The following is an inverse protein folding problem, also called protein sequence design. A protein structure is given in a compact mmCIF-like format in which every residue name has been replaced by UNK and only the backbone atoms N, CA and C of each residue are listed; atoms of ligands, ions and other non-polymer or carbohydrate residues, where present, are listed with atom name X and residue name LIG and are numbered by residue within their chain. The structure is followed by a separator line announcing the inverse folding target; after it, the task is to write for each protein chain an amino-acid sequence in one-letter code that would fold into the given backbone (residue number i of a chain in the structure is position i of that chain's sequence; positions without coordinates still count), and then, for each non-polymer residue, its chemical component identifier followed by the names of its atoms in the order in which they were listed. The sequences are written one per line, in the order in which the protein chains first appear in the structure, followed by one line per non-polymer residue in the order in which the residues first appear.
data_IF_667674757463
#
_entry.id   IF_667674757463
#
_cell.length_a   1.000
_cell.length_b   1.000
_cell.length_c   1.000
_cell.angle_alpha   90.00
_cell.angle_beta   90.00
_cell.angle_gamma   90.00
#
_symmetry.space_group_name_H-M   'P 1'
#
loop_
_entity.id
_entity.type
_entity.pdbx_description
1 polymer ?
#
# COMPACT_ATOMS: atom_id res chain seq x y z
N UNK A 1 8.18 7.72 15.19
CA UNK A 1 8.73 7.74 13.60
C UNK A 1 7.76 8.75 12.89
N UNK A 2 8.38 9.51 12.00
CA UNK A 2 7.29 9.89 10.41
C UNK A 2 7.68 9.75 9.82
N UNK A 3 6.81 9.55 8.44
CA UNK A 3 7.05 9.00 7.15
C UNK A 3 6.65 9.86 6.17
N UNK A 4 5.75 9.31 5.36
CA UNK A 4 5.59 10.47 3.77
C UNK A 4 4.90 11.34 4.18
N UNK A 5 4.03 11.96 4.53
CA UNK A 5 3.26 13.13 5.19
C UNK A 5 4.64 13.89 5.68
N UNK A 6 4.81 13.61 6.49
CA UNK A 6 6.24 14.45 7.05
C UNK A 6 7.37 14.78 6.43
N UNK A 7 7.65 13.75 5.50
CA UNK A 7 8.37 14.74 4.66
C UNK A 7 8.46 14.89 3.42
N UNK A 8 7.09 14.85 3.02
CA UNK A 8 6.33 15.89 2.30
C UNK A 8 5.82 17.42 2.61
N UNK A 9 5.56 17.33 3.73
CA UNK A 9 5.17 18.86 4.26
C UNK A 9 5.96 19.88 4.55
N UNK A 10 6.02 20.61 3.90
CA UNK A 10 7.01 22.46 3.84
C UNK A 10 6.84 22.74 4.75
N UNK A 11 5.59 22.30 6.11
CA UNK A 11 5.59 22.40 7.16
C UNK A 11 5.90 21.91 8.52
N UNK A 12 6.82 21.07 8.12
CA UNK A 12 7.14 19.08 9.03
C UNK A 12 7.49 20.06 10.51
N UNK A 13 8.67 20.89 10.24
CA UNK A 13 9.18 21.96 11.91
C UNK A 13 8.33 22.25 12.26
N UNK A 14 7.16 22.84 11.82
CA UNK A 14 6.11 23.72 12.84
C UNK A 14 5.41 22.51 13.47
N UNK A 15 4.68 21.39 12.85
CA UNK A 15 4.26 20.36 13.32
C UNK A 15 5.54 19.69 14.17
N UNK A 16 6.53 19.32 13.84
CA UNK A 16 7.61 19.12 14.89
C UNK A 16 7.76 19.31 16.50
N UNK A 17 7.66 21.20 16.43
CA UNK A 17 8.19 21.83 17.42
C UNK A 17 6.76 21.79 18.35
N UNK A 18 5.53 21.45 17.57
CA UNK A 18 4.63 21.63 18.35
C UNK A 18 3.95 20.24 18.98
N UNK A 19 4.87 19.25 18.59
CA UNK A 19 4.57 17.74 18.89
C UNK A 19 5.30 17.57 20.00
N UNK A 20 6.77 18.11 20.07
CA UNK A 20 7.50 18.25 21.32
C UNK A 20 6.91 18.50 22.70
N UNK A 21 6.19 19.54 22.40
CA UNK A 21 4.91 20.05 23.68
C UNK A 21 4.25 19.10 24.43
N UNK A 22 3.56 18.38 23.57
CA UNK A 22 2.79 17.50 24.01
C UNK A 22 3.49 15.93 24.34
N UNK A 23 4.40 15.80 23.56
CA UNK A 23 5.00 14.54 23.96
C UNK A 23 6.51 14.62 23.58
N UNK A 24 6.67 13.85 25.10
CA UNK A 24 8.12 13.90 25.32
C UNK A 24 9.28 13.09 24.81
N UNK A 25 8.82 12.46 23.43
CA UNK A 25 9.68 12.03 22.67
C UNK A 25 10.25 12.20 20.95
N UNK A 26 11.01 12.44 20.94
CA UNK A 26 11.28 13.19 19.09
C UNK A 26 10.64 12.18 18.50
N UNK A 27 10.17 12.51 17.35
CA UNK A 27 9.41 12.04 15.97
C UNK A 27 10.67 12.47 15.08
N UNK A 28 11.05 11.18 14.63
CA UNK A 28 12.08 10.94 13.73
C UNK A 28 11.56 10.88 12.47
N UNK A 29 11.80 11.87 11.33
CA UNK A 29 11.36 11.65 9.81
C UNK A 29 12.44 10.72 9.15
N UNK A 30 12.11 9.24 8.98
CA UNK A 30 12.98 8.05 8.17
C UNK A 30 12.67 8.62 6.86
N UNK A 31 13.38 8.09 6.16
CA UNK A 31 13.88 7.88 4.57
C UNK A 31 12.78 6.66 4.13
N UNK A 32 12.34 6.71 3.01
CA UNK A 32 11.18 5.97 2.55
C UNK A 32 11.56 4.78 2.27
N UNK A 33 13.00 4.61 1.73
CA UNK A 33 14.15 3.05 2.10
C UNK A 33 13.93 2.83 3.52
N UNK A 34 14.33 3.57 4.41
CA UNK A 34 14.33 3.21 5.78
C UNK A 34 12.68 2.51 6.47
N UNK A 35 12.27 2.96 6.24
CA UNK A 35 10.28 2.82 6.10
C UNK A 35 9.73 1.16 5.55
N UNK A 36 10.54 0.92 4.24
CA UNK A 36 10.71 -0.33 3.27
C UNK A 36 11.53 -1.38 4.49
N UNK A 37 12.71 -0.76 4.64
CA UNK A 37 13.34 -1.53 5.74
C UNK A 37 12.93 -2.09 6.56
N UNK A 38 12.10 -1.19 7.77
CA UNK A 38 11.54 -1.61 8.69
C UNK A 38 10.23 -2.28 8.60
N UNK A 39 9.70 -2.15 7.61
CA UNK A 39 8.41 -2.79 7.48
C UNK A 39 8.44 -4.57 7.29
N UNK A 40 9.81 -4.83 6.19
CA UNK A 40 10.27 -6.49 6.16
C UNK A 40 10.72 -6.49 7.08
N UNK A 41 11.72 -6.13 8.19
CA UNK A 41 11.60 -6.71 9.24
C UNK A 41 10.48 -7.01 10.34
N UNK A 42 9.32 -6.15 10.55
CA UNK A 42 8.38 -6.41 10.69
C UNK A 42 7.45 -7.69 10.64
N UNK A 43 7.62 -8.00 9.30
CA UNK A 43 6.59 -8.87 8.57
C UNK A 43 8.10 -10.11 8.80
N UNK A 44 9.16 -9.90 9.23
CA UNK A 44 10.12 -11.43 9.26
C UNK A 44 9.67 -11.69 10.40
N UNK A 45 9.93 -10.82 11.76
CA UNK A 45 9.69 -10.95 12.95
C UNK A 45 8.02 -11.65 13.20
N UNK A 46 7.05 -11.56 11.99
CA UNK A 46 5.84 -11.88 12.54
C UNK A 46 5.76 -13.31 11.78
N UNK A 47 5.84 -13.25 10.50
CA UNK A 47 5.99 -14.55 9.59
C UNK A 47 6.70 -15.46 9.76
N UNK A 48 6.12 -17.00 10.03
CA UNK A 48 6.75 -18.29 10.20
C UNK A 48 7.54 -18.62 8.91
N UNK A 49 6.72 -18.14 7.26
CA UNK A 49 7.33 -18.61 6.54
C UNK A 49 9.17 -18.73 6.09
N UNK A 50 9.39 -19.68 6.04
CA UNK A 50 10.95 -19.72 5.41
C UNK A 50 11.96 -19.78 3.97
N UNK A 51 12.19 -18.86 3.76
CA UNK A 51 13.16 -18.29 2.28
C UNK A 51 12.99 -16.91 2.34
N UNK A 52 13.18 -16.50 0.56
CA UNK A 52 12.93 -15.34 -0.01
C UNK A 52 11.28 -14.54 0.08
N UNK A 53 11.03 -13.80 0.43
CA UNK A 53 9.46 -12.91 0.75
C UNK A 53 9.93 -11.98 0.16
N UNK A 54 8.80 -11.54 -0.95
CA UNK A 54 8.21 -10.20 -1.23
C UNK A 54 7.01 -9.64 -0.26
N UNK A 55 7.24 -8.29 0.18
CA UNK A 55 7.21 -7.34 0.92
C UNK A 55 6.69 -6.46 0.26
N UNK A 56 4.85 -5.91 0.34
CA UNK A 56 4.39 -5.10 -0.29
C UNK A 56 3.69 -4.48 0.76
N UNK A 57 4.03 -3.04 1.00
CA UNK A 57 3.29 -2.48 2.04
C UNK A 57 2.53 -0.59 1.38
N UNK A 58 1.22 -1.07 1.15
CA UNK A 58 0.26 0.35 0.44
C UNK A 58 -0.17 1.25 1.00
N UNK A 59 0.52 2.28 1.73
CA UNK A 59 0.17 3.61 2.63
C UNK A 59 -0.84 4.29 1.84
N UNK A 60 -1.03 5.32 2.31
CA UNK A 60 -1.85 6.71 2.30
C UNK A 60 -0.78 7.57 1.01
N UNK A 61 0.15 7.57 1.32
CA UNK A 61 0.92 8.25 0.61
C UNK A 61 2.52 7.41 -0.07
N UNK A 62 2.68 6.50 -0.01
CA UNK A 62 3.76 5.92 -0.32
C UNK A 62 3.18 4.44 -0.24
N UNK A 63 4.14 4.12 -1.27
CA UNK A 63 3.91 2.17 -0.84
C UNK A 63 5.34 1.53 -1.30
N UNK A 64 5.92 0.90 -0.51
CA UNK A 64 7.12 -0.09 -0.23
C UNK A 64 7.18 -1.50 -0.76
N UNK A 65 8.37 -1.47 -1.65
CA UNK A 65 8.72 -2.78 -2.01
C UNK A 65 10.00 -3.52 -1.81
N UNK A 66 9.73 -4.49 -1.12
CA UNK A 66 10.94 -4.95 -0.15
C UNK A 66 11.19 -6.80 -0.74
N UNK A 67 11.94 -6.86 -1.28
CA UNK A 67 12.63 -8.65 -1.59
C UNK A 67 13.82 -8.64 -0.16
N UNK A 68 13.37 -9.45 0.24
CA UNK A 68 14.56 -10.18 1.29
C UNK A 68 14.34 -11.81 1.77
N UNK A 69 15.16 -12.01 2.67
CA UNK A 69 15.35 -13.37 3.42
C UNK A 69 16.22 -13.48 4.68
N UNK A 70 15.90 -14.29 5.17
CA UNK A 70 16.52 -14.29 7.21
C UNK A 70 16.94 -13.11 7.35
N UNK A 71 16.00 -12.00 7.53
CA UNK A 71 16.32 -10.52 8.51
C UNK A 71 17.34 -9.75 7.37
N UNK A 72 17.64 -10.34 5.80
CA UNK A 72 18.20 -8.89 5.21
C UNK A 72 17.43 -8.62 4.03
N UNK A 73 17.18 -7.65 3.91
CA UNK A 73 16.72 -7.20 2.36
C UNK A 73 17.80 -6.96 1.36
N UNK A 74 17.30 -7.51 0.08
CA UNK A 74 18.15 -7.27 -0.85
C UNK A 74 17.68 -6.83 -1.92
N UNK A 75 16.77 -6.17 -1.70
CA UNK A 75 15.76 -4.99 -2.60
C UNK A 75 14.91 -3.80 -1.66
N UNK A 76 14.98 -2.73 -1.56
CA UNK A 76 13.86 -2.31 -0.86
C UNK A 76 14.20 -0.72 -1.84
N UNK A 77 12.72 -0.60 -1.52
CA UNK A 77 12.16 0.79 -2.38
C UNK A 77 11.57 1.09 -2.06
N UNK A 78 10.70 2.39 -2.18
CA UNK A 78 9.48 3.48 -1.89
C UNK A 78 9.42 4.41 -2.97
N UNK A 79 7.73 3.97 -3.44
CA UNK A 79 7.52 4.89 -4.56
C UNK A 79 6.11 6.07 -3.70
N UNK A 80 6.45 7.18 -4.45
CA UNK A 80 5.65 8.24 -4.41
C UNK A 80 3.74 7.70 -5.02
N UNK A 81 3.21 6.43 -4.20
CA UNK A 81 1.87 6.20 -4.61
C UNK A 81 1.41 5.55 -3.06
N UNK A 82 0.51 6.01 -2.68
CA UNK A 82 -0.43 5.50 -1.48
C UNK A 82 -1.96 5.91 -1.85
N UNK A 83 -2.84 5.23 -1.37
CA UNK A 83 -4.18 5.55 -0.98
C UNK A 83 -5.14 6.86 -1.40
N UNK A 84 -4.33 7.68 -0.34
CA UNK A 84 -4.89 8.96 -0.19
C UNK A 84 -4.19 9.72 -1.59
N UNK A 85 -3.26 9.42 -1.68
CA UNK A 85 -2.45 10.55 -2.77
C UNK A 85 -3.43 10.10 -4.15
N UNK A 86 -3.27 9.24 -4.41
CA UNK A 86 -4.22 8.84 -5.74
C UNK A 86 -5.43 9.26 -5.85
N UNK A 87 -6.20 8.47 -4.08
CA UNK A 87 -7.77 9.43 -4.11
C UNK A 87 -7.46 10.53 -4.87
N UNK A 88 -7.03 11.66 -4.22
CA UNK A 88 -7.06 12.90 -4.83
C UNK A 88 -6.72 13.27 -6.28
N UNK A 89 -5.71 12.49 -6.80
CA UNK A 89 -5.27 12.87 -8.31
C UNK A 89 -6.35 11.69 -9.32
N UNK A 90 -6.56 10.94 -9.04
CA UNK A 90 -7.39 9.95 -9.89
C UNK A 90 -9.01 9.68 -10.13
N UNK A 91 -9.20 10.10 -8.68
CA UNK A 91 -11.04 10.26 -8.37
C UNK A 91 -11.28 11.55 -7.50
N UNK A 92 -11.28 12.37 -8.56
CA UNK A 92 -12.03 13.78 -7.91
C UNK A 92 -13.10 13.86 -7.78
N UNK A 93 -13.35 14.25 -6.59
CA UNK A 93 -14.78 14.78 -6.53
C UNK A 93 -15.83 13.25 -5.75
N UNK A 94 -14.59 11.91 -5.53
CA UNK A 94 -14.65 10.78 -5.46
C UNK A 94 -15.48 10.11 -6.30
N UNK A 95 -15.21 10.48 -7.27
CA UNK A 95 -15.58 10.02 -8.83
C UNK A 95 -15.76 8.51 -9.16
N UNK A 96 -16.29 7.71 -8.98
CA UNK A 96 -15.81 6.31 -9.79
C UNK A 96 -16.27 5.88 -11.12
N UNK A 97 -15.36 5.34 -11.72
CA UNK A 97 -15.11 5.24 -13.10
C UNK A 97 -14.00 3.62 -13.84
N UNK A 98 -14.16 3.51 -14.58
CA UNK A 98 -13.51 2.11 -15.36
C UNK A 98 -12.14 3.31 -15.44
N UNK A 99 -12.34 5.00 -16.04
CA UNK A 99 -11.36 5.58 -16.82
C UNK A 99 -10.62 6.14 -15.83
N UNK A 100 -11.45 6.75 -14.88
CA UNK A 100 -10.23 6.81 -13.37
C UNK A 100 -8.91 5.34 -13.11
N UNK A 101 -10.03 4.25 -12.48
CA UNK A 101 -9.60 3.18 -12.18
C UNK A 101 -8.30 2.49 -13.41
N UNK A 102 -8.71 2.57 -14.45
CA UNK A 102 -7.43 2.67 -15.87
C UNK A 102 -6.11 3.37 -15.45
N UNK A 103 -6.42 4.61 -15.27
CA UNK A 103 -5.27 5.69 -14.83
C UNK A 103 -4.56 5.75 -13.94
N UNK A 104 -5.34 5.25 -12.75
CA UNK A 104 -4.81 5.16 -11.71
C UNK A 104 -4.03 3.97 -11.60
N UNK A 105 -4.18 2.62 -12.22
CA UNK A 105 -3.96 1.79 -12.70
C UNK A 105 -2.31 1.67 -13.40
N UNK A 106 -2.48 2.84 -14.23
CA UNK A 106 -1.11 2.77 -14.98
C UNK A 106 -0.34 3.53 -14.76
N UNK A 107 -0.95 4.53 -13.80
CA UNK A 107 -0.30 5.40 -13.40
C UNK A 107 1.31 4.78 -11.93
N UNK A 108 0.53 3.82 -11.11
CA UNK A 108 1.22 2.74 -10.63
C UNK A 108 1.89 1.94 -10.89
N UNK A 109 1.53 1.22 -12.15
CA UNK A 109 2.41 0.25 -13.03
C UNK A 109 3.49 1.51 -13.94
N UNK A 110 4.08 2.48 -14.40
CA UNK A 110 4.54 3.31 -14.66
C UNK A 110 5.90 3.55 -13.55
N UNK A 111 5.26 3.95 -12.28
CA UNK A 111 5.99 3.88 -10.99
C UNK A 111 7.07 2.94 -10.39
N UNK A 112 6.77 1.46 -11.16
CA UNK A 112 6.93 0.42 -10.64
C UNK A 112 7.71 -0.14 -12.14
N UNK A 113 7.85 0.07 -13.37
CA UNK A 113 8.65 0.13 -14.67
C UNK A 113 9.97 0.28 -14.39
N UNK A 114 10.81 1.04 -13.80
CA UNK A 114 11.90 0.67 -13.93
C UNK A 114 12.64 -0.33 -12.44
N UNK A 115 11.94 -0.83 -11.54
CA UNK A 115 12.15 -1.70 -10.46
C UNK A 115 11.51 -3.41 -11.05
N UNK A 116 10.73 -3.06 -11.61
CA UNK A 116 10.14 -4.66 -12.22
C UNK A 116 10.84 -5.91 -13.15
N UNK A 117 11.95 -5.57 -13.84
CA UNK A 117 12.86 -6.47 -13.93
C UNK A 117 13.91 -7.20 -13.17
N UNK A 118 14.55 -6.11 -12.13
CA UNK A 118 15.16 -6.17 -11.30
C UNK A 118 14.85 -7.43 -10.25
N UNK A 119 13.20 -6.79 -9.81
CA UNK A 119 12.63 -7.62 -8.47
C UNK A 119 11.87 -9.17 -9.20
N UNK A 120 11.77 -9.38 -10.69
CA UNK A 120 11.18 -10.43 -11.52
C UNK A 120 12.66 -11.17 -11.16
N UNK A 121 13.84 -10.55 -11.62
CA UNK A 121 14.99 -11.83 -11.69
C UNK A 121 15.57 -12.36 -10.54
N UNK A 122 15.46 -11.24 -9.10
CA UNK A 122 15.39 -11.32 -8.03
C UNK A 122 14.57 -12.74 -7.36
N UNK A 123 12.84 -12.51 -7.76
CA UNK A 123 12.10 -13.64 -7.21
C UNK A 123 11.93 -13.61 -5.95
N UNK A 124 10.70 -14.20 -5.68
CA UNK A 124 10.44 -14.81 -3.98
C UNK A 124 9.56 -15.82 -4.05
N UNK A 125 9.75 -16.33 -3.26
CA UNK A 125 8.54 -17.98 -2.62
C UNK A 125 7.78 -17.20 -2.24
N UNK A 126 7.43 -16.70 -1.44
CA UNK A 126 6.37 -16.20 -1.07
C UNK A 126 6.11 -14.08 -0.88
N UNK A 127 4.76 -14.05 -1.26
CA UNK A 127 4.65 -12.63 -2.01
C UNK A 127 3.62 -11.91 -0.67
N UNK A 128 4.05 -11.28 0.49
CA UNK A 128 2.94 -10.66 1.45
C UNK A 128 2.76 -9.59 1.73
N UNK A 129 1.83 -8.74 2.13
CA UNK A 129 1.10 -7.85 2.17
C UNK A 129 0.80 -6.93 3.47
N UNK A 130 1.01 -5.81 3.50
CA UNK A 130 0.98 -5.15 4.82
C UNK A 130 0.08 -4.04 4.60
N UNK A 131 -0.38 -3.53 6.10
CA UNK A 131 -1.02 -2.55 5.81
C UNK A 131 -2.16 -2.06 5.46
N UNK A 132 -3.41 -0.93 5.65
CA UNK A 132 -4.70 -1.04 5.56
C UNK A 132 -5.63 -1.46 4.00
N UNK A 133 -4.75 -0.75 3.29
CA UNK A 133 -5.06 -1.30 1.73
C UNK A 133 -5.48 -2.29 1.39
N UNK A 134 -4.28 -3.47 1.79
CA UNK A 134 -3.94 -4.61 1.51
C UNK A 134 -5.01 -5.71 2.30
N UNK A 135 -5.20 -5.32 3.59
CA UNK A 135 -6.12 -5.37 4.74
C UNK A 135 -7.41 -5.78 4.35
N UNK A 136 -8.02 -4.06 3.91
CA UNK A 136 -9.36 -3.85 3.26
C UNK A 136 -9.45 -5.04 2.23
N UNK A 137 -9.17 -5.24 1.31
CA UNK A 137 -9.06 -5.95 0.33
C UNK A 137 -9.46 -7.58 0.60
N UNK A 138 -8.64 -8.03 1.02
CA UNK A 138 -8.51 -9.43 1.97
C UNK A 138 -10.04 -9.59 2.50
N UNK A 139 -10.28 -8.81 3.22
CA UNK A 139 -11.56 -8.61 4.15
C UNK A 139 -12.90 -8.61 3.12
N UNK A 140 -12.41 -8.00 2.07
CA UNK A 140 -13.69 -7.74 1.21
C UNK A 140 -13.65 -9.22 0.35
N UNK A 141 -12.90 -9.91 0.29
CA UNK A 141 -12.50 -11.12 -0.54
C UNK A 141 -13.23 -12.11 0.37
N UNK A 142 -13.12 -11.92 1.62
CA UNK A 142 -13.22 -13.06 3.30
C UNK A 142 -14.82 -12.83 2.91
N UNK A 143 -15.33 -11.40 2.47
CA UNK A 143 -17.07 -11.14 3.00
C UNK A 143 -17.57 -11.64 1.44
N UNK A 144 -16.79 -11.92 0.75
CA UNK A 144 -17.26 -12.11 -0.72
C UNK A 144 -17.40 -13.68 -0.89
N UNK A 145 -16.91 -14.53 0.13
CA UNK A 145 -17.17 -16.15 0.42
C UNK A 145 -15.74 -16.69 -0.15
N UNK A 146 -14.40 -15.79 -0.45
CA UNK A 146 -13.08 -16.53 -0.41
C UNK A 146 -12.93 -16.87 0.34
N UNK A 147 -12.28 -18.26 0.85
CA UNK A 147 -12.20 -19.16 2.16
C UNK A 147 -10.28 -19.67 1.85
N UNK A 148 -10.18 -18.99 1.08
CA UNK A 148 -8.31 -19.67 1.52
C UNK A 148 -6.96 -17.97 2.15
N UNK A 149 -7.66 -17.25 1.86
CA UNK A 149 -7.11 -15.62 2.68
C UNK A 149 -6.03 -15.24 1.55
N UNK A 150 -6.09 -15.43 0.60
CA UNK A 150 -5.51 -15.28 -0.73
C UNK A 150 -5.51 -14.18 -1.65
N UNK A 151 -4.82 -13.21 -2.49
CA UNK A 151 -5.14 -12.27 -3.12
C UNK A 151 -4.56 -12.78 -4.36
N UNK A 152 -5.16 -12.83 -5.00
CA UNK A 152 -4.83 -13.26 -6.54
C UNK A 152 -4.76 -12.19 -7.53
N UNK A 153 -4.78 -12.06 -8.80
CA UNK A 153 -5.01 -11.15 -9.84
C UNK A 153 -6.82 -11.59 -10.12
N UNK A 154 -6.93 -12.32 -10.21
CA UNK A 154 -8.60 -12.74 -10.44
C UNK A 154 -9.46 -12.22 -9.55
N UNK A 155 -8.76 -12.33 -8.31
CA UNK A 155 -9.63 -11.69 -6.89
C UNK A 155 -9.69 -10.34 -7.01
N UNK A 156 -8.44 -9.64 -7.30
CA UNK A 156 -8.37 -8.38 -7.89
C UNK A 156 -9.58 -7.47 -8.96
N UNK A 157 -9.84 -8.57 -9.71
CA UNK A 157 -10.51 -7.96 -11.05
C UNK A 157 -11.74 -8.31 -10.61
N UNK A 158 -12.50 -9.22 -10.00
CA UNK A 158 -13.93 -8.99 -9.36
C UNK A 158 -14.04 -7.71 -8.31
N UNK A 159 -13.09 -7.63 -7.63
CA UNK A 159 -13.19 -6.66 -6.74
C UNK A 159 -13.11 -5.50 -7.25
N UNK A 160 -12.30 -5.08 -8.07
CA UNK A 160 -12.76 -3.99 -9.38
C UNK A 160 -14.22 -3.79 -9.84
N UNK A 161 -14.76 -5.20 -10.41
CA UNK A 161 -15.88 -4.83 -10.47
C UNK A 161 -17.15 -4.97 -9.58
N UNK A 162 -17.19 -5.49 -8.70
CA UNK A 162 -17.73 -4.68 -7.59
C UNK A 162 -17.64 -3.19 -7.19
N UNK A 163 -16.60 -2.67 -6.94
CA UNK A 163 -15.94 -1.17 -6.67
C UNK A 163 -16.93 -0.44 -8.06
N UNK A 164 -16.68 -0.81 -8.71
CA UNK A 164 -17.34 0.06 -10.38
C UNK A 164 -19.09 -0.43 -10.26
N UNK A 165 -19.52 -1.04 -9.37
CA UNK A 165 -21.25 -0.62 -9.43
C UNK A 165 -21.53 0.26 -8.38
N UNK A 166 -20.08 1.22 -7.47
CA UNK A 166 -20.90 2.10 -7.34
C UNK A 166 -20.13 3.63 -7.79
N UNK A 167 -20.96 4.84 -8.45
CA UNK A 167 -20.48 5.61 -8.81
C UNK A 167 -19.73 6.89 -7.74
N UNK A 168 -19.65 6.71 -6.79
CA UNK A 168 -18.70 7.73 -5.91
C UNK A 168 -17.99 7.36 -4.55
N UNK A 169 -16.98 7.09 -4.29
CA UNK A 169 -16.55 7.02 -3.03
C UNK A 169 -17.19 7.33 -1.65
N UNK A 170 -17.61 6.81 -0.78
CA UNK A 170 -18.29 7.41 0.00
C UNK A 170 -17.32 8.17 1.21
N UNK A 171 -17.35 9.21 1.28
CA UNK A 171 -15.99 9.89 2.70
C UNK A 171 -17.05 9.45 3.92
N UNK A 172 -16.21 8.91 4.63
CA UNK A 172 -16.14 8.14 5.88
C UNK A 172 -17.30 9.65 6.43
N UNK A 173 -18.32 9.73 7.27
CA UNK A 173 -18.74 10.76 7.85
C UNK A 173 -17.31 10.59 9.08
N UNK A 174 -17.52 11.97 9.75
CA UNK A 174 -16.65 12.17 11.14
C UNK A 174 -17.39 10.97 12.03
N UNK A 175 -16.84 9.78 12.08
CA UNK A 175 -17.19 8.82 13.20
C UNK A 175 -16.60 9.04 14.22
N UNK A 176 -16.86 9.58 15.83
CA UNK A 176 -16.53 9.70 16.80
C UNK A 176 -15.54 7.74 17.43
N UNK A 177 -14.76 7.61 18.17
CA UNK A 177 -13.82 6.62 18.37
C UNK A 177 -14.57 5.49 18.45
N UNK A 178 -15.24 4.75 17.44
CA UNK A 178 -15.06 3.10 17.38
C UNK A 178 -14.64 2.73 15.95
N UNK A 179 -14.23 1.60 16.55
CA UNK A 179 -12.99 0.51 15.42
C UNK A 179 -13.27 0.83 14.18
N UNK A 180 -12.15 1.02 12.94
CA UNK A 180 -11.72 1.12 11.61
C UNK A 180 -12.60 0.16 11.02
N UNK A 181 -13.78 0.62 10.59
CA UNK A 181 -14.43 -0.37 9.49
C UNK A 181 -14.20 0.49 8.16
N UNK A 182 -13.35 0.92 7.66
CA UNK A 182 -13.51 1.53 6.15
C UNK A 182 -12.71 1.13 4.98
N UNK A 183 -14.06 0.42 4.27
CA UNK A 183 -13.18 -0.30 2.77
C UNK A 183 -12.38 0.55 2.34
N UNK A 184 -11.36 0.70 1.86
CA UNK A 184 -10.56 1.45 0.99
C UNK A 184 -9.95 0.71 0.39
N UNK A 185 -10.98 0.19 -0.86
CA UNK A 185 -10.11 -0.74 -1.86
C UNK A 185 -8.99 0.23 -2.73
N UNK A 186 -8.33 0.17 -2.80
CA UNK A 186 -7.37 0.75 -3.63
C UNK A 186 -6.91 -0.14 -4.58
N UNK A 187 -7.11 -0.60 -5.64
CA UNK A 187 -6.68 -1.82 -6.84
C UNK A 187 -5.24 -1.56 -7.46
N UNK A 188 -4.10 -1.99 -6.67
CA UNK A 188 -3.17 -2.76 -7.22
C UNK A 188 -3.09 -3.75 -7.84
N UNK A 189 -4.07 -4.10 -8.71
CA UNK A 189 -3.35 -4.99 -9.92
C UNK A 189 -2.35 -5.39 -10.50
N UNK A 190 -1.48 -6.46 -10.02
CA UNK A 190 0.40 -6.84 -10.74
C UNK A 190 -0.20 -7.69 -11.62
N UNK A 191 0.02 -7.83 -12.92
CA UNK A 191 -0.46 -8.83 -13.94
C UNK A 191 0.71 -9.81 -14.09
N UNK A 192 0.23 -11.14 -14.54
CA UNK A 192 1.11 -12.05 -14.55
C UNK A 192 1.12 -12.66 -16.00
N UNK A 193 0.86 -11.89 -17.37
CA UNK A 193 0.88 -12.16 -18.85
C UNK A 193 1.55 -10.73 -19.02
N UNK A 194 2.87 -10.62 -19.35
CA UNK A 194 3.51 -9.67 -20.63
C UNK A 194 4.76 -10.55 -21.11
N UNK A 195 4.42 -11.08 -21.86
CA UNK A 195 5.09 -12.24 -22.68
C UNK A 195 5.91 -11.04 -23.75
N UNK A 196 7.26 -10.79 -23.33
CA UNK A 196 8.33 -10.56 -24.17
C UNK A 196 10.00 -11.02 -23.17
#
# INVERSE_FOLDING_TARGET
MGTHTLRQAVNAEVFLKRAEKVIPYPIEIIAGQEEARLIFMGVEHTQPEKGRKLVIDIGGGSTELVIGEDFEPLLAESRRMGCVSFAHMFFPEGEISKTNFKRARLAAAQKLETLAWQYRIQGWQYALGASGTIKAAHEVLVAMGEKDGLITLERLELLVEQVLQFKKLQRPEPAGPVGRSSIGICAGAGDPVWGI
#
